data_IF_551705482741
#
_entry.id   IF_551705482741
#
_cell.length_a   1.000
_cell.length_b   1.000
_cell.length_c   1.000
_cell.angle_alpha   90.00
_cell.angle_beta   90.00
_cell.angle_gamma   90.00
#
_symmetry.space_group_name_H-M   'P 1'
#
loop_
_entity.id
_entity.type
_entity.pdbx_description
1 polymer ?
#
# COMPACT_ATOMS: atom_id res chain seq x y z
N UNK A 1 -21.52 -2.44 28.20
CA UNK A 1 -20.23 -2.50 27.60
C UNK A 1 -20.12 -2.65 25.74
N UNK A 2 -19.61 -1.72 25.46
CA UNK A 2 -19.52 -1.82 23.70
C UNK A 2 -17.97 -2.71 23.50
N UNK A 3 -18.12 -3.84 22.95
CA UNK A 3 -16.72 -4.36 23.16
C UNK A 3 -16.18 -4.15 21.47
N UNK A 4 -15.68 -3.34 21.80
CA UNK A 4 -14.64 -2.91 20.32
C UNK A 4 -14.29 -4.00 19.31
N UNK A 5 -14.70 -3.41 18.16
CA UNK A 5 -14.27 -4.78 17.14
C UNK A 5 -13.08 -4.43 16.99
N UNK A 6 -12.28 -6.07 16.65
CA UNK A 6 -10.94 -6.04 16.15
C UNK A 6 -10.20 -4.73 15.42
N UNK A 7 -11.18 -4.96 14.09
CA UNK A 7 -11.04 -3.78 12.92
C UNK A 7 -11.14 -2.35 13.73
N UNK A 8 -11.77 -2.29 14.28
CA UNK A 8 -11.63 -0.71 15.61
C UNK A 8 -10.46 -0.21 15.82
N UNK A 9 -10.26 -1.26 16.26
CA UNK A 9 -8.88 -1.22 17.17
C UNK A 9 -7.39 -0.94 16.29
N UNK A 10 -7.43 -2.02 15.38
CA UNK A 10 -6.51 -1.91 14.39
C UNK A 10 -6.40 -0.36 13.46
N UNK A 11 -7.77 -0.26 13.32
CA UNK A 11 -7.98 1.62 12.79
C UNK A 11 -7.36 2.36 13.42
N UNK A 12 -7.54 2.19 14.70
CA UNK A 12 -6.84 2.96 15.87
C UNK A 12 -5.57 3.24 15.92
N UNK A 13 -4.81 2.10 15.87
CA UNK A 13 -3.57 2.10 16.24
C UNK A 13 -2.72 2.33 14.83
N UNK A 14 -3.42 2.12 13.77
CA UNK A 14 -2.61 2.44 12.18
C UNK A 14 -2.63 4.32 12.37
N UNK A 15 -3.75 4.52 12.90
CA UNK A 15 -3.68 6.38 13.22
C UNK A 15 -2.79 6.55 13.81
N UNK A 16 -2.47 5.55 15.10
CA UNK A 16 -1.32 6.26 16.50
C UNK A 16 0.09 6.32 15.82
N UNK A 17 0.35 4.90 14.83
CA UNK A 17 1.34 4.80 14.30
C UNK A 17 1.86 5.97 12.92
N UNK A 18 1.17 6.37 12.27
CA UNK A 18 0.76 7.71 11.59
C UNK A 18 1.17 8.68 12.35
N UNK A 19 0.35 9.41 13.60
CA UNK A 19 0.45 10.59 14.25
C UNK A 19 1.51 10.56 15.25
N UNK A 20 1.85 9.55 15.72
CA UNK A 20 2.89 9.79 17.08
C UNK A 20 4.09 8.97 16.38
N UNK A 21 4.08 8.10 15.44
CA UNK A 21 5.65 7.62 15.16
C UNK A 21 5.73 7.91 13.86
N UNK A 22 5.01 9.15 13.12
CA UNK A 22 5.47 9.54 12.35
C UNK A 22 5.67 8.31 10.59
N UNK A 23 4.86 7.44 10.69
CA UNK A 23 4.75 5.99 9.98
C UNK A 23 4.44 6.78 8.59
N UNK A 24 3.98 7.32 8.11
CA UNK A 24 3.20 7.77 7.32
C UNK A 24 3.10 6.74 5.77
N UNK A 25 2.30 7.17 4.77
CA UNK A 25 1.95 6.29 3.71
C UNK A 25 3.62 6.01 2.80
N UNK A 26 4.12 7.61 2.61
CA UNK A 26 5.33 7.50 2.09
C UNK A 26 5.98 6.96 3.00
N UNK A 27 6.63 6.86 4.30
CA UNK A 27 7.35 6.24 4.65
C UNK A 27 7.60 4.93 4.59
N UNK A 28 5.87 4.05 4.67
CA UNK A 28 5.52 2.66 4.19
C UNK A 28 6.05 2.69 2.69
N UNK A 29 5.87 3.49 2.06
CA UNK A 29 6.26 3.23 0.36
C UNK A 29 8.07 3.15 0.37
N UNK A 30 8.52 3.72 1.32
CA UNK A 30 10.13 2.99 1.30
C UNK A 30 10.39 2.00 1.48
N UNK A 31 9.52 1.01 2.46
CA UNK A 31 9.85 -0.12 3.00
C UNK A 31 9.44 -1.33 1.89
N UNK A 32 10.23 -1.67 0.83
CA UNK A 32 9.99 -2.28 -0.50
C UNK A 32 10.19 -3.79 0.01
N UNK A 33 10.95 -4.27 1.36
CA UNK A 33 12.18 -5.13 1.15
C UNK A 33 10.94 -6.31 1.99
N UNK A 34 9.56 -6.05 2.37
CA UNK A 34 9.00 -6.56 3.28
C UNK A 34 9.03 -6.44 4.78
N UNK A 35 9.60 -5.65 4.79
CA UNK A 35 9.88 -5.05 6.31
C UNK A 35 8.94 -4.94 7.59
N UNK A 36 7.90 -4.07 6.78
CA UNK A 36 6.46 -4.08 7.46
C UNK A 36 5.74 -5.46 7.78
N UNK A 37 5.73 -6.04 6.66
CA UNK A 37 4.99 -7.56 6.68
C UNK A 37 5.73 -8.62 8.13
N UNK A 38 7.45 -8.43 7.98
CA UNK A 38 8.32 -8.90 9.01
C UNK A 38 7.99 -8.56 10.26
N UNK A 39 7.88 -7.32 10.39
CA UNK A 39 7.93 -6.58 11.81
C UNK A 39 5.97 -6.81 11.90
N UNK A 40 5.06 -7.19 11.55
CA UNK A 40 4.28 -7.30 11.69
C UNK A 40 3.58 -8.95 12.25
N UNK A 41 4.46 -9.68 11.16
CA UNK A 41 4.71 -11.41 12.11
C UNK A 41 5.54 -10.82 13.44
N UNK A 42 6.43 -10.25 13.34
CA UNK A 42 7.04 -10.30 14.75
C UNK A 42 6.60 -9.91 16.35
N UNK A 43 5.59 -8.77 15.99
CA UNK A 43 4.13 -8.28 16.58
C UNK A 43 3.03 -10.13 17.28
N UNK A 44 2.55 -10.60 15.84
CA UNK A 44 1.99 -11.52 15.55
C UNK A 44 2.50 -12.74 16.75
N UNK A 45 3.76 -12.95 16.59
CA UNK A 45 4.57 -14.41 17.34
C UNK A 45 4.07 -13.97 18.96
N UNK A 46 4.25 -15.40 19.44
CA UNK A 46 4.17 -15.64 21.00
C UNK A 46 5.59 -16.14 21.13
N UNK A 47 6.31 -16.99 20.09
CA UNK A 47 8.16 -17.21 20.50
C UNK A 47 8.32 -16.17 19.00
N UNK A 48 10.18 -16.30 18.97
CA UNK A 48 10.62 -15.68 18.19
C UNK A 48 10.74 -16.16 16.72
N UNK A 49 10.27 -15.31 15.70
CA UNK A 49 10.06 -15.96 14.32
C UNK A 49 11.22 -16.04 13.65
N UNK A 50 11.53 -17.04 12.69
CA UNK A 50 13.00 -17.40 12.10
C UNK A 50 12.21 -18.22 10.67
N UNK A 51 12.84 -17.30 9.88
CA UNK A 51 12.94 -18.14 8.32
C UNK A 51 14.57 -18.38 8.23
N UNK A 52 14.83 -19.45 8.04
CA UNK A 52 16.05 -19.83 7.42
C UNK A 52 16.18 -21.40 6.33
N UNK A 53 16.38 -21.36 5.50
CA UNK A 53 17.37 -22.24 4.53
C UNK A 53 16.97 -23.77 5.08
N UNK A 54 15.57 -24.36 5.77
CA UNK A 54 15.49 -25.63 6.53
C UNK A 54 15.81 -26.50 7.55
N UNK A 55 16.61 -25.08 8.49
CA UNK A 55 17.08 -25.84 9.49
C UNK A 55 16.58 -24.82 10.43
N UNK A 56 16.58 -25.53 11.88
CA UNK A 56 16.63 -24.84 13.12
C UNK A 56 17.22 -24.96 13.73
N UNK A 57 18.24 -23.63 14.92
CA UNK A 57 19.05 -22.87 15.70
C UNK A 57 18.29 -22.34 16.72
N UNK A 58 18.67 -22.28 18.06
CA UNK A 58 18.19 -21.10 18.77
C UNK A 58 18.69 -19.70 18.66
N UNK A 59 17.68 -18.76 17.86
CA UNK A 59 18.24 -17.57 17.78
C UNK A 59 17.02 -16.49 18.00
N UNK A 60 17.73 -15.30 18.46
CA UNK A 60 17.14 -14.22 18.85
C UNK A 60 16.16 -13.71 17.90
N UNK A 61 14.95 -12.79 17.99
CA UNK A 61 14.04 -12.11 17.88
C UNK A 61 14.76 -11.18 16.60
N UNK A 62 14.13 -11.47 15.34
CA UNK A 62 14.74 -10.75 13.78
C UNK A 62 13.62 -9.36 13.77
N UNK A 63 13.40 -8.42 14.56
CA UNK A 63 12.61 -7.47 14.30
C UNK A 63 13.55 -6.58 13.19
N UNK A 64 12.88 -6.36 12.05
CA UNK A 64 13.57 -5.93 11.03
C UNK A 64 14.22 -4.66 10.63
N UNK A 65 13.81 -3.54 11.90
CA UNK A 65 14.32 -2.88 12.16
C UNK A 65 15.21 -2.31 13.46
N UNK A 66 15.99 -1.21 13.92
CA UNK A 66 16.60 -0.96 15.31
C UNK A 66 16.17 -1.61 16.49
N UNK A 67 16.41 -2.30 17.21
CA UNK A 67 15.66 -2.81 18.18
C UNK A 67 14.92 -1.66 19.15
N UNK A 68 15.59 -0.58 19.31
CA UNK A 68 15.05 0.54 20.09
C UNK A 68 13.19 0.77 20.31
N UNK A 69 13.15 0.24 18.78
CA UNK A 69 11.74 0.45 18.29
C UNK A 69 10.92 -0.69 18.22
N UNK A 70 11.69 -1.53 18.81
CA UNK A 70 10.71 -2.85 19.01
C UNK A 70 9.97 -2.72 20.46
N UNK A 71 8.75 -2.20 20.76
CA UNK A 71 8.10 -2.08 22.04
C UNK A 71 7.28 -3.58 21.87
N UNK A 72 7.61 -4.42 21.90
CA UNK A 72 6.70 -5.81 22.19
C UNK A 72 6.57 -6.07 23.45
N UNK A 73 7.76 -5.71 24.15
CA UNK A 73 7.78 -6.05 25.82
C UNK A 73 6.71 -5.33 26.77
N UNK A 74 6.97 -4.00 26.13
CA UNK A 74 6.00 -3.13 26.52
C UNK A 74 4.61 -3.54 26.73
N UNK A 75 3.84 -4.27 26.02
CA UNK A 75 2.66 -4.47 25.79
C UNK A 75 2.24 -5.72 25.86
N UNK A 76 1.10 -5.97 26.50
CA UNK A 76 0.52 -7.26 26.18
C UNK A 76 -0.22 -7.96 25.05
N UNK A 77 -0.71 -9.69 25.02
CA UNK A 77 -0.44 -9.92 24.40
C UNK A 77 -1.68 -9.77 22.94
N UNK A 78 -2.64 -9.08 23.42
CA UNK A 78 -3.60 -8.31 22.28
C UNK A 78 -3.37 -7.20 21.66
N UNK A 79 -2.69 -6.41 22.50
CA UNK A 79 -2.42 -4.91 22.04
C UNK A 79 -1.05 -5.78 20.48
N UNK A 80 -0.18 -6.49 21.17
CA UNK A 80 0.90 -6.71 20.27
C UNK A 80 -0.02 -7.17 19.06
N UNK A 81 -0.76 -7.84 18.99
CA UNK A 81 -1.79 -8.55 18.13
C UNK A 81 -2.58 -7.38 17.12
N UNK A 82 -2.84 -6.04 18.01
CA UNK A 82 -3.25 -4.96 17.30
C UNK A 82 -2.11 -4.47 16.61
N UNK A 83 -1.06 -4.00 17.17
CA UNK A 83 0.30 -3.36 16.38
C UNK A 83 0.90 -4.26 14.98
N UNK A 84 0.87 -5.56 15.39
CA UNK A 84 1.01 -6.16 14.20
C UNK A 84 -0.08 -6.67 13.13
N UNK A 85 -1.23 -6.62 13.22
CA UNK A 85 -2.31 -6.40 12.43
C UNK A 85 -2.45 -4.64 11.69
N UNK A 86 -1.59 -3.89 12.69
CA UNK A 86 -1.47 -2.11 11.87
C UNK A 86 -0.51 -2.38 10.70
N UNK A 87 0.97 -3.22 10.84
CA UNK A 87 1.95 -3.35 10.25
C UNK A 87 1.37 -3.81 9.11
N UNK A 88 0.66 -5.30 8.54
CA UNK A 88 0.23 -5.91 7.89
C UNK A 88 -0.66 -4.95 7.19
N UNK A 89 -1.94 -4.11 7.79
CA UNK A 89 -2.48 -3.29 6.70
C UNK A 89 -1.40 -2.03 6.17
N UNK A 90 -0.41 -1.51 6.61
CA UNK A 90 0.47 -0.70 6.22
C UNK A 90 0.82 -1.20 4.74
N UNK A 91 1.66 -2.54 5.12
CA UNK A 91 2.57 -3.20 3.94
C UNK A 91 1.28 -3.28 2.82
N UNK A 92 -0.11 -4.09 2.93
CA UNK A 92 -1.25 -4.16 2.07
C UNK A 92 -1.65 -3.20 1.38
N UNK A 93 -1.43 -2.04 2.14
CA UNK A 93 -1.88 -0.81 1.62
C UNK A 93 -0.84 -0.30 0.92
N UNK A 94 0.24 -0.60 1.05
CA UNK A 94 1.74 -0.34 0.03
C UNK A 94 1.60 -1.05 -1.03
N UNK A 95 1.24 -2.12 -1.03
CA UNK A 95 1.40 -3.15 -2.04
C UNK A 95 0.20 -2.77 -3.16
N UNK A 96 -0.84 -2.74 -2.79
CA UNK A 96 -2.21 -2.18 -3.54
C UNK A 96 -1.92 -0.60 -4.70
N UNK A 97 -1.33 0.48 -3.46
CA UNK A 97 -0.61 1.81 -4.30
C UNK A 97 0.29 1.23 -5.21
N UNK A 98 1.24 0.56 -4.70
CA UNK A 98 2.02 0.19 -5.86
C UNK A 98 1.78 -0.73 -7.17
N UNK A 99 0.69 -1.42 -6.70
CA UNK A 99 -0.68 -2.22 -8.19
C UNK A 99 -0.94 -0.88 -9.24
N UNK A 100 -1.43 -0.28 -8.57
CA UNK A 100 -2.24 0.90 -8.90
C UNK A 100 -1.60 2.06 -9.93
N UNK A 101 0.10 2.08 -9.36
CA UNK A 101 0.78 3.14 -10.72
C UNK A 101 0.94 2.05 -11.54
N UNK A 102 0.99 0.98 -11.73
CA UNK A 102 1.05 -0.16 -12.57
C UNK A 102 0.03 0.04 -13.40
N UNK A 103 -1.24 -0.33 -13.34
CA UNK A 103 -2.49 0.46 -13.44
C UNK A 103 -3.03 1.32 -13.77
N UNK A 104 -2.22 2.21 -13.76
CA UNK A 104 -2.62 3.51 -14.32
C UNK A 104 -1.23 3.91 -15.84
N UNK A 105 -2.40 4.93 -16.91
CA UNK A 105 -1.15 5.73 -18.13
C UNK A 105 -0.62 6.22 -16.92
N UNK A 106 0.89 6.69 -17.51
CA UNK A 106 1.69 7.57 -17.06
C UNK A 106 1.76 8.89 -17.65
N UNK A 107 1.13 8.84 -18.77
CA UNK A 107 1.14 10.10 -19.17
C UNK A 107 -0.54 11.06 -18.96
N UNK A 108 -1.55 10.24 -18.75
CA UNK A 108 -2.51 10.44 -18.17
C UNK A 108 -3.27 10.54 -17.55
N UNK A 109 -2.81 9.51 -16.15
CA UNK A 109 -3.25 8.89 -14.87
C UNK A 109 -4.22 8.39 -14.93
N UNK A 110 -4.69 8.01 -16.18
CA UNK A 110 -6.14 7.13 -16.15
C UNK A 110 -6.58 5.53 -15.99
N UNK A 111 -7.35 4.94 -14.85
CA UNK A 111 -7.10 3.57 -14.90
C UNK A 111 -7.18 2.89 -16.00
N UNK A 112 -6.54 2.18 -16.26
CA UNK A 112 -5.95 0.79 -17.21
C UNK A 112 -7.50 -0.21 -16.70
N UNK A 113 -8.05 -0.13 -18.16
CA UNK A 113 -9.12 -1.32 -17.84
C UNK A 113 -8.76 -2.69 -17.40
N UNK A 114 -9.22 -3.40 -16.05
CA UNK A 114 -8.86 -4.82 -15.76
C UNK A 114 -8.75 -5.89 -16.62
N UNK A 115 -8.76 -5.56 -18.15
CA UNK A 115 -8.88 -6.68 -19.24
C UNK A 115 -7.40 -7.09 -19.08
N UNK A 116 -6.94 -7.47 -18.33
CA UNK A 116 -5.57 -8.27 -18.87
C UNK A 116 -5.55 -9.31 -20.66
N UNK A 117 -4.69 -8.58 -21.13
CA UNK A 117 -4.88 -9.43 -22.31
C UNK A 117 -4.16 -8.78 -23.28
N UNK A 118 -3.49 -8.64 -23.74
CA UNK A 118 -2.56 -7.84 -24.91
C UNK A 118 -3.05 -6.56 -25.61
N UNK A 119 -4.29 -5.46 -25.36
CA UNK A 119 -4.57 -4.71 -25.98
C UNK A 119 -4.88 -3.68 -25.15
N UNK A 120 -4.29 -3.28 -24.18
CA UNK A 120 -4.32 -2.00 -23.16
C UNK A 120 -4.74 -0.88 -23.93
N UNK A 121 -5.74 -0.17 -24.01
CA UNK A 121 -6.65 0.72 -24.78
C UNK A 121 -6.73 1.76 -24.05
N UNK A 122 -6.13 3.29 -23.86
CA UNK A 122 -6.14 4.44 -23.13
C UNK A 122 -7.88 4.82 -23.04
N UNK A 123 -8.40 4.40 -22.27
CA UNK A 123 -10.24 4.85 -22.33
C UNK A 123 -10.87 6.34 -22.52
N UNK A 124 -9.62 7.62 -22.56
CA UNK A 124 -10.08 8.61 -22.99
C UNK A 124 -9.82 8.37 -24.51
N UNK A 125 -9.01 7.94 -24.81
CA UNK A 125 -8.51 7.84 -26.77
C UNK A 125 -8.68 6.87 -27.48
N UNK A 126 -9.43 5.70 -27.03
CA UNK A 126 -9.02 4.60 -27.54
C UNK A 126 -8.29 4.04 -28.61
N UNK A 127 -7.00 4.36 -27.67
CA UNK A 127 -5.56 4.08 -28.55
C UNK A 127 -4.76 3.24 -27.83
N UNK A 128 -4.13 1.74 -28.79
CA UNK A 128 -3.82 1.04 -27.95
C UNK A 128 -2.37 1.87 -27.37
N UNK A 129 -1.81 1.72 -26.38
CA UNK A 129 -1.14 1.84 -25.08
C UNK A 129 0.42 0.78 -25.22
N UNK A 130 1.42 1.09 -25.57
CA UNK A 130 2.63 0.24 -25.65
C UNK A 130 2.89 0.26 -23.78
N UNK A 131 4.10 -0.62 -23.83
CA UNK A 131 4.59 -1.09 -22.73
C UNK A 131 5.48 -0.08 -22.25
N UNK A 132 6.22 0.55 -23.82
CA UNK A 132 7.37 1.40 -23.34
C UNK A 132 7.02 3.00 -22.66
N UNK A 133 7.29 3.15 -21.81
CA UNK A 133 6.53 4.79 -21.38
C UNK A 133 7.25 5.82 -22.12
N UNK A 134 8.37 5.90 -22.99
CA UNK A 134 8.79 6.78 -24.50
C UNK A 134 7.84 7.00 -25.30
N UNK A 135 7.08 6.02 -25.34
CA UNK A 135 5.75 5.89 -26.66
C UNK A 135 4.68 7.11 -26.28
N UNK A 136 4.54 6.98 -24.63
CA UNK A 136 3.13 7.19 -24.22
C UNK A 136 3.03 8.76 -24.37
N UNK A 137 4.38 9.31 -24.27
CA UNK A 137 4.63 10.69 -24.16
C UNK A 137 3.80 11.25 -25.51
N UNK A 138 4.23 10.24 -26.83
CA UNK A 138 4.42 11.11 -28.05
C UNK A 138 2.70 10.82 -28.61
N UNK A 139 2.23 9.85 -28.23
CA UNK A 139 0.53 9.87 -28.20
C UNK A 139 -0.40 10.55 -27.81
N UNK A 140 0.05 10.91 -26.42
CA UNK A 140 -0.34 11.06 -25.52
C UNK A 140 -1.43 12.77 -25.60
N UNK A 141 -2.61 12.95 -26.23
CA UNK A 141 -3.04 14.16 -26.81
C UNK A 141 -2.97 15.47 -25.70
N UNK A 142 -2.91 15.36 -24.51
CA UNK A 142 -2.81 16.36 -23.35
C UNK A 142 -1.32 15.85 -22.25
N UNK A 143 -0.33 17.17 -23.22
CA UNK A 143 0.60 17.42 -22.38
C UNK A 143 0.42 17.95 -20.86
N UNK A 144 0.09 17.41 -20.00
CA UNK A 144 0.25 17.53 -18.51
C UNK A 144 -0.13 18.81 -18.23
N UNK A 145 -1.47 19.42 -18.47
CA UNK A 145 -2.23 20.70 -18.11
C UNK A 145 -3.35 19.69 -16.95
N UNK A 146 -3.43 19.95 -15.90
CA UNK A 146 -3.62 19.66 -14.65
C UNK A 146 -5.54 19.48 -14.71
N UNK A 147 -5.71 18.45 -14.07
CA UNK A 147 -6.93 17.80 -14.75
C UNK A 147 -8.19 18.34 -14.51
N UNK A 148 -8.40 19.61 -13.43
CA UNK A 148 -8.99 20.05 -14.02
C UNK A 148 -9.36 20.96 -14.76
N UNK A 149 -8.97 21.14 -16.23
CA UNK A 149 -9.18 21.60 -17.62
C UNK A 149 -9.53 21.00 -18.59
N UNK A 150 -9.43 19.58 -18.48
CA UNK A 150 -9.86 18.69 -19.43
C UNK A 150 -11.80 18.55 -19.52
N UNK A 151 -11.88 18.61 -20.79
CA UNK A 151 -13.12 19.01 -21.58
C UNK A 151 -13.30 17.95 -21.17
N UNK A 152 -12.99 16.68 -21.32
CA UNK A 152 -13.74 14.96 -21.30
C UNK A 152 -14.03 14.88 -19.61
N UNK A 153 -13.12 15.29 -19.30
CA UNK A 153 -13.68 15.41 -17.98
C UNK A 153 -14.28 15.59 -17.33
N UNK A 154 -15.05 17.14 -17.61
CA UNK A 154 -16.12 17.96 -17.36
C UNK A 154 -17.61 17.18 -17.56
N UNK A 155 -17.29 16.46 -18.52
CA UNK A 155 -18.64 15.72 -19.38
C UNK A 155 -19.09 14.09 -18.29
N UNK A 156 -17.83 14.03 -17.93
CA UNK A 156 -18.29 12.28 -17.22
C UNK A 156 -18.60 13.21 -15.90
N UNK A 157 -18.97 14.05 -15.11
CA UNK A 157 -18.69 14.58 -13.86
C UNK A 157 -20.37 15.34 -13.32
N UNK A 158 -21.12 15.08 -14.77
CA UNK A 158 -22.51 15.49 -14.62
C UNK A 158 -23.54 14.42 -13.92
N UNK A 159 -23.22 13.29 -14.30
CA UNK A 159 -24.30 12.05 -13.88
C UNK A 159 -24.31 11.30 -12.75
N UNK A 160 -23.91 11.72 -11.66
CA UNK A 160 -24.04 11.17 -10.72
C UNK A 160 -24.85 12.28 -9.66
N UNK A 161 -25.62 13.05 -8.90
CA UNK A 161 -25.93 13.45 -8.38
C UNK A 161 -27.76 13.72 -8.63
N UNK A 162 -28.17 12.72 -8.70
CA UNK A 162 -29.57 12.94 -9.10
C UNK A 162 -30.66 11.50 -7.97
#
# INVERSE_FOLDING_TARGET
MHRSNFLELVAKERTRQIVEKGYTREHDDEHTDGSLADAGACYGATVPVYKLGGETFPVRTLYPWCPVFDSRQKHDRKTNLIIGAAFFMAEYDRIVREEQKDTRCRGCNYLLSDEVGVDTWCALTGMPMYDDSSRCDQYCPTPFETSEDNPLLKSFNRSSYE
#
